data_IF_796756035330
#
_entry.id   IF_796756035330
#
_cell.length_a   1.000
_cell.length_b   1.000
_cell.length_c   1.000
_cell.angle_alpha   90.00
_cell.angle_beta   90.00
_cell.angle_gamma   90.00
#
_symmetry.space_group_name_H-M   'P 1'
#
loop_
_entity.id
_entity.type
_entity.pdbx_description
1 polymer ?
#
# COMPACT_ATOMS: atom_id res chain seq x y z
N UNK A 1 -10.43 2.67 32.75
CA UNK A 1 -8.61 3.17 32.48
C UNK A 1 -8.11 1.91 32.18
N UNK A 2 -7.55 0.44 32.53
CA UNK A 2 -6.53 -0.58 32.06
C UNK A 2 -6.71 -0.73 30.78
N UNK A 3 -7.92 -0.76 29.85
CA UNK A 3 -7.91 -1.08 28.48
C UNK A 3 -6.34 -0.28 27.69
N UNK A 4 -6.67 0.96 28.07
CA UNK A 4 -6.20 1.93 27.18
C UNK A 4 -4.42 1.75 27.37
N UNK A 5 -4.22 1.67 28.57
CA UNK A 5 -2.62 1.47 28.38
C UNK A 5 -2.67 0.17 27.55
N UNK A 6 -2.60 -0.85 27.73
CA UNK A 6 -2.30 -1.92 27.08
C UNK A 6 -2.08 -1.83 25.51
N UNK A 7 -3.27 -0.76 24.89
CA UNK A 7 -3.33 -0.17 23.64
C UNK A 7 -2.12 0.43 23.12
N UNK A 8 -1.78 1.23 24.12
CA UNK A 8 -0.45 2.60 24.28
C UNK A 8 1.11 1.56 23.79
N UNK A 9 0.93 0.36 24.63
CA UNK A 9 2.32 -0.13 24.27
C UNK A 9 2.27 -1.07 23.18
N UNK A 10 1.01 -1.51 22.50
CA UNK A 10 1.11 -1.78 21.16
C UNK A 10 2.48 -1.08 20.16
N UNK A 11 1.59 0.18 20.28
CA UNK A 11 2.69 1.06 19.10
C UNK A 11 4.27 0.93 19.85
N UNK A 12 4.23 1.25 21.21
CA UNK A 12 5.65 0.99 21.71
C UNK A 12 6.61 -0.45 21.17
N UNK A 13 5.42 -1.76 21.02
CA UNK A 13 6.22 -2.93 20.69
C UNK A 13 6.62 -3.08 19.25
N UNK A 14 5.49 -1.97 18.27
CA UNK A 14 6.05 -2.25 16.86
C UNK A 14 7.15 -1.20 16.70
N UNK A 15 7.27 -0.22 17.74
CA UNK A 15 8.41 0.63 17.00
C UNK A 15 10.05 -0.42 17.23
N UNK A 16 9.69 -1.01 18.68
CA UNK A 16 10.75 -1.96 18.89
C UNK A 16 11.02 -2.91 17.72
N UNK A 17 10.38 -3.49 17.39
CA UNK A 17 10.56 -4.39 16.43
C UNK A 17 10.87 -4.05 15.17
N UNK A 18 10.25 -2.72 14.80
CA UNK A 18 10.98 -2.38 13.34
C UNK A 18 12.02 -1.50 13.27
N UNK A 19 12.77 -1.43 14.65
CA UNK A 19 14.41 -1.03 15.15
C UNK A 19 14.44 -1.91 14.98
N UNK A 20 14.60 -3.33 16.03
CA UNK A 20 15.20 -4.27 15.55
C UNK A 20 15.21 -4.79 14.46
N UNK A 21 14.52 -4.89 13.47
CA UNK A 21 14.47 -4.88 12.00
C UNK A 21 15.14 -4.24 11.11
N UNK A 22 16.26 -3.10 11.44
CA UNK A 22 16.72 -2.47 11.12
C UNK A 22 18.09 -3.08 10.69
N UNK A 23 18.73 -3.63 12.10
CA UNK A 23 19.74 -5.01 12.16
C UNK A 23 19.55 -6.26 11.51
N UNK A 24 18.07 -6.77 11.21
CA UNK A 24 17.73 -8.01 10.41
C UNK A 24 18.14 -7.85 8.95
N UNK A 25 17.92 -6.67 9.01
CA UNK A 25 18.01 -6.16 7.19
C UNK A 25 19.33 -5.96 6.86
N UNK A 26 20.00 -4.75 7.66
CA UNK A 26 21.21 -4.45 6.92
C UNK A 26 22.37 -5.62 7.74
N UNK A 27 22.31 -6.67 8.45
CA UNK A 27 23.44 -7.43 8.59
C UNK A 27 22.79 -9.20 8.50
N UNK A 28 21.60 -9.43 8.14
CA UNK A 28 20.84 -10.53 7.68
C UNK A 28 20.20 -10.67 6.13
N UNK A 29 19.67 -9.82 6.25
CA UNK A 29 18.77 -9.51 4.76
C UNK A 29 19.70 -9.44 3.65
N UNK A 30 20.87 -8.53 4.13
CA UNK A 30 22.19 -7.74 2.85
C UNK A 30 22.79 -8.92 2.45
N UNK A 31 22.99 -10.38 3.32
CA UNK A 31 23.68 -11.39 3.09
C UNK A 31 23.16 -12.36 1.99
N UNK A 32 21.73 -12.19 1.70
CA UNK A 32 20.74 -13.06 1.02
C UNK A 32 20.16 -12.18 -0.24
N UNK A 33 19.74 -11.08 0.07
CA UNK A 33 19.42 -10.23 -0.93
C UNK A 33 20.11 -8.88 -1.46
N UNK A 34 19.99 -8.34 -2.57
CA UNK A 34 20.35 -6.52 -2.20
C UNK A 34 19.36 -6.04 -2.01
N UNK A 35 19.65 -5.22 -0.95
CA UNK A 35 18.39 -4.08 -0.20
C UNK A 35 17.96 -2.77 -1.25
N UNK A 36 17.23 -3.48 -2.62
CA UNK A 36 17.62 -2.58 -3.65
C UNK A 36 18.32 -1.17 -3.48
N UNK A 37 17.70 -0.33 -3.48
CA UNK A 37 18.58 1.31 -4.33
C UNK A 37 19.35 1.73 -2.91
N UNK A 38 18.90 1.39 -1.31
CA UNK A 38 19.48 1.75 -0.29
C UNK A 38 20.80 2.27 -0.10
N UNK A 39 21.58 1.21 -0.68
CA UNK A 39 23.34 1.31 -0.95
C UNK A 39 23.37 2.83 -1.94
N UNK A 40 23.03 2.68 -2.87
CA UNK A 40 22.90 3.92 -3.49
C UNK A 40 22.82 5.09 -2.89
N UNK A 41 21.74 5.44 -2.46
CA UNK A 41 21.11 6.40 -1.49
C UNK A 41 22.35 6.83 -0.46
N UNK A 42 22.68 5.78 0.36
CA UNK A 42 23.67 5.95 0.93
C UNK A 42 25.11 6.12 0.99
N UNK A 43 25.56 6.07 -0.52
CA UNK A 43 26.47 6.32 -0.88
C UNK A 43 27.02 7.68 -1.57
N UNK A 44 25.68 7.90 -1.70
CA UNK A 44 25.80 9.41 -2.64
C UNK A 44 26.48 10.18 -1.78
N UNK A 45 26.73 11.59 -2.69
CA UNK A 45 27.29 12.94 -1.81
C UNK A 45 26.62 13.69 -1.88
N UNK A 46 26.36 14.92 -1.03
CA UNK A 46 25.68 16.01 -1.18
C UNK A 46 25.86 16.76 -2.02
N UNK A 47 24.20 16.37 -2.98
CA UNK A 47 24.43 17.34 -4.16
C UNK A 47 23.13 18.38 -3.89
N UNK A 48 23.23 19.67 -4.24
CA UNK A 48 22.21 20.53 -3.90
C UNK A 48 21.40 20.65 -5.19
N UNK A 49 20.34 20.28 -5.55
CA UNK A 49 20.10 20.80 -7.13
C UNK A 49 18.29 20.96 -7.12
N UNK A 50 18.28 21.81 -8.43
CA UNK A 50 16.51 21.48 -8.50
C UNK A 50 16.13 20.24 -8.74
N UNK A 51 16.50 19.79 -8.71
CA UNK A 51 15.69 17.93 -9.40
C UNK A 51 15.62 17.44 -7.75
N UNK A 52 16.15 17.96 -6.44
CA UNK A 52 15.91 17.78 -5.17
C UNK A 52 13.86 18.09 -5.10
N UNK A 53 13.60 18.64 -5.91
CA UNK A 53 12.19 19.42 -6.13
C UNK A 53 10.89 17.86 -6.91
N UNK A 54 11.68 17.38 -7.63
CA UNK A 54 10.56 16.62 -8.30
C UNK A 54 11.35 14.90 -8.46
N UNK A 55 12.80 14.65 -8.22
CA UNK A 55 12.80 13.72 -8.40
C UNK A 55 13.12 13.01 -7.24
N UNK A 56 12.15 11.49 -7.14
CA UNK A 56 12.35 10.75 -6.07
C UNK A 56 13.16 10.46 -5.57
N UNK A 57 14.20 9.93 -6.89
CA UNK A 57 15.52 9.50 -6.66
C UNK A 57 16.72 10.76 -5.97
N UNK A 58 16.69 11.65 -6.52
CA UNK A 58 17.56 12.50 -5.94
C UNK A 58 17.36 13.25 -4.50
N UNK A 59 16.11 13.14 -4.29
CA UNK A 59 15.75 13.01 -2.70
C UNK A 59 16.30 12.06 -1.64
N UNK A 60 16.11 10.63 -2.05
CA UNK A 60 16.70 9.64 -1.74
C UNK A 60 18.06 10.07 -1.38
N UNK A 61 18.79 10.13 -2.53
CA UNK A 61 20.45 10.51 -2.31
C UNK A 61 20.63 11.38 -1.67
N UNK A 62 20.24 12.66 -1.30
CA UNK A 62 20.36 13.59 -0.96
C UNK A 62 20.02 13.07 0.79
N UNK A 63 18.77 12.79 1.12
CA UNK A 63 18.19 12.15 2.54
C UNK A 63 19.79 11.23 2.45
N UNK A 64 19.68 10.42 2.09
CA UNK A 64 21.34 9.46 2.29
C UNK A 64 22.68 10.01 2.49
N UNK A 65 22.60 10.68 1.69
CA UNK A 65 24.33 11.74 1.97
C UNK A 65 23.70 12.14 3.23
N UNK A 66 23.05 12.48 3.99
CA UNK A 66 22.81 12.98 5.38
C UNK A 66 22.99 12.27 6.21
N UNK A 67 22.21 10.98 6.23
CA UNK A 67 21.91 10.16 7.14
C UNK A 67 23.28 9.35 7.43
N UNK A 68 23.78 9.57 6.22
CA UNK A 68 24.95 7.68 5.95
C UNK A 68 26.21 8.55 7.23
N UNK A 69 26.13 10.15 7.93
CA UNK A 69 26.65 10.31 9.44
C UNK A 69 26.55 9.35 10.63
N UNK A 70 25.68 8.68 10.22
CA UNK A 70 25.07 7.37 11.38
C UNK A 70 25.86 6.65 11.77
N UNK A 71 26.24 6.12 11.00
CA UNK A 71 26.55 4.97 10.57
C UNK A 71 25.83 3.73 10.53
N UNK A 72 26.42 2.63 9.43
CA UNK A 72 25.72 1.14 10.29
C UNK A 72 25.69 0.54 11.11
N UNK A 73 23.96 0.27 11.60
CA UNK A 73 22.94 -0.03 10.66
C UNK A 73 22.14 1.47 11.36
N UNK A 74 22.66 2.75 11.59
CA UNK A 74 21.68 3.40 12.39
C UNK A 74 21.22 4.73 11.36
N UNK A 75 22.24 4.86 9.91
CA UNK A 75 21.92 5.57 9.13
C UNK A 75 20.33 5.25 8.62
N UNK A 76 19.79 4.26 8.92
CA UNK A 76 18.16 4.10 8.68
C UNK A 76 17.25 4.17 9.70
N UNK A 77 17.43 4.70 10.73
CA UNK A 77 16.52 4.59 11.80
C UNK A 77 15.50 6.33 11.10
N UNK A 78 15.95 7.36 10.61
CA UNK A 78 15.07 8.28 9.66
C UNK A 78 14.22 8.06 9.10
N UNK A 79 14.52 7.16 7.83
CA UNK A 79 13.14 6.48 7.05
C UNK A 79 12.42 5.39 8.02
N UNK A 80 12.69 5.05 9.06
CA UNK A 80 12.17 3.92 10.06
C UNK A 80 11.46 4.69 10.66
N UNK A 81 11.56 5.78 11.32
CA UNK A 81 10.47 6.81 12.09
C UNK A 81 9.71 7.09 11.27
N UNK A 82 9.69 7.62 10.06
CA UNK A 82 9.33 8.19 8.94
C UNK A 82 8.21 7.22 9.18
N UNK A 83 8.62 6.27 8.40
CA UNK A 83 7.48 4.74 8.58
C UNK A 83 7.01 4.65 9.46
N UNK A 84 7.66 4.80 10.70
CA UNK A 84 6.50 3.99 11.90
C UNK A 84 5.55 5.43 12.33
N UNK A 85 5.72 6.87 11.81
CA UNK A 85 4.95 7.51 11.94
C UNK A 85 3.43 7.49 11.01
N UNK A 86 3.86 6.95 9.71
CA UNK A 86 2.42 6.27 8.96
C UNK A 86 1.38 5.48 10.14
N UNK A 87 3.00 4.28 10.57
CA UNK A 87 2.04 3.16 11.15
C UNK A 87 0.79 3.84 12.51
N UNK A 88 1.39 4.45 13.09
CA UNK A 88 1.32 5.18 14.15
C UNK A 88 -0.07 6.19 13.90
N UNK A 89 -0.35 6.91 13.18
CA UNK A 89 -0.95 7.74 12.33
C UNK A 89 -2.46 7.01 12.07
N UNK A 90 -2.37 6.00 11.50
CA UNK A 90 -3.47 5.03 10.49
C UNK A 90 -3.71 3.86 11.94
N UNK A 91 -3.11 3.22 13.15
CA UNK A 91 -3.31 2.91 14.66
C UNK A 91 -4.14 4.01 15.63
N UNK A 92 -3.71 5.08 15.59
CA UNK A 92 -4.71 5.96 16.30
C UNK A 92 -5.79 6.34 15.70
N UNK A 93 -5.97 6.80 14.19
CA UNK A 93 -7.33 6.89 13.59
C UNK A 93 -8.31 5.43 13.98
N UNK A 94 -7.76 4.19 14.10
CA UNK A 94 -8.63 3.51 14.24
C UNK A 94 -8.85 3.02 15.44
N UNK A 95 -7.97 3.31 16.31
CA UNK A 95 -8.23 3.68 17.99
C UNK A 95 -9.45 4.31 18.48
N UNK A 96 -9.27 6.06 17.84
CA UNK A 96 -10.40 6.48 18.29
C UNK A 96 -11.60 6.16 17.57
N UNK A 97 -11.52 5.32 17.07
CA UNK A 97 -12.88 5.08 16.02
C UNK A 97 -13.77 3.65 17.28
N UNK A 98 -12.83 3.14 17.88
CA UNK A 98 -13.00 2.26 19.04
C UNK A 98 -12.89 0.53 17.53
N UNK A 99 -12.67 0.75 16.96
CA UNK A 99 -12.12 -0.60 16.02
C UNK A 99 -11.29 -1.52 17.11
N UNK A 100 -10.42 -1.25 17.46
CA UNK A 100 -9.55 -1.98 18.51
C UNK A 100 -10.32 -2.59 19.63
N UNK A 101 -11.52 -2.11 20.18
CA UNK A 101 -12.30 -2.73 21.12
C UNK A 101 -12.85 -4.17 20.72
N UNK A 102 -13.07 -4.37 18.99
CA UNK A 102 -12.28 -6.28 18.27
C UNK A 102 -11.21 -6.22 19.04
N UNK A 103 -10.30 -7.23 19.92
CA UNK A 103 -9.09 -7.29 19.59
C UNK A 103 -8.61 -8.47 18.80
N UNK A 104 -9.54 -9.33 17.97
CA UNK A 104 -9.18 -9.64 16.55
C UNK A 104 -8.62 -8.83 15.75
N UNK A 105 -9.31 -7.69 15.41
CA UNK A 105 -9.08 -6.66 14.69
C UNK A 105 -7.59 -5.92 14.85
N UNK A 106 -7.65 -5.53 16.37
CA UNK A 106 -6.17 -5.45 16.64
C UNK A 106 -4.98 -6.25 16.43
N UNK A 107 -5.20 -7.41 16.64
CA UNK A 107 -4.35 -8.73 16.09
C UNK A 107 -3.86 -8.93 14.81
N UNK A 108 -4.89 -8.55 13.63
CA UNK A 108 -4.45 -8.83 12.48
C UNK A 108 -4.05 -7.35 12.28
N UNK A 109 -4.05 -6.04 12.35
CA UNK A 109 -3.40 -5.45 12.63
C UNK A 109 -2.15 -5.49 12.89
N UNK A 110 -1.85 -5.55 14.10
CA UNK A 110 -0.39 -6.19 14.44
C UNK A 110 0.38 -7.18 13.57
N UNK A 111 -0.52 -8.39 13.32
CA UNK A 111 -0.14 -9.38 12.44
C UNK A 111 0.47 -8.84 10.86
N UNK A 112 0.56 -7.77 10.51
CA UNK A 112 -0.20 -7.08 9.25
C UNK A 112 1.37 -6.53 9.47
N UNK A 113 1.39 -5.00 10.30
CA UNK A 113 2.64 -4.42 10.60
C UNK A 113 4.08 -5.69 11.17
N UNK A 114 3.81 -6.61 11.26
CA UNK A 114 5.22 -7.78 11.62
C UNK A 114 5.43 -8.47 10.39
N UNK A 115 4.80 -8.16 9.41
CA UNK A 115 5.30 -9.03 8.41
C UNK A 115 6.18 -8.84 7.73
N UNK A 116 7.44 -10.28 7.04
CA UNK A 116 9.04 -9.87 7.12
C UNK A 116 8.91 -8.88 6.25
N UNK A 117 8.63 -9.55 4.66
CA UNK A 117 8.94 -8.06 3.74
C UNK A 117 8.07 -6.69 4.10
N UNK A 118 7.02 -6.50 5.01
CA UNK A 118 6.91 -5.28 5.62
C UNK A 118 8.13 -4.28 6.57
N UNK A 119 8.53 -5.10 7.31
CA UNK A 119 9.03 -5.01 8.49
C UNK A 119 10.51 -4.60 7.54
N UNK A 120 11.30 -5.57 6.51
CA UNK A 120 12.63 -5.32 5.88
C UNK A 120 12.40 -3.86 5.55
N UNK A 121 11.75 -3.92 4.33
CA UNK A 121 11.34 -2.97 3.37
C UNK A 121 11.16 -1.26 3.44
N UNK A 122 10.32 -1.19 4.82
CA UNK A 122 9.91 0.13 5.54
C UNK A 122 11.03 -0.03 6.75
N UNK A 123 11.95 -0.73 7.35
CA UNK A 123 12.63 -0.23 8.19
C UNK A 123 13.68 0.41 7.77
N UNK A 124 14.79 0.29 5.84
CA UNK A 124 15.87 0.90 5.72
C UNK A 124 15.67 2.06 5.31
N UNK A 125 16.60 3.01 4.53
CA UNK A 125 16.65 4.12 4.15
C UNK A 125 15.88 3.66 2.69
N UNK A 126 14.84 3.61 2.37
CA UNK A 126 14.42 3.09 1.09
C UNK A 126 12.83 4.25 0.86
N UNK A 127 12.59 3.94 -0.65
CA UNK A 127 11.15 4.52 -1.12
C UNK A 127 10.14 4.24 -0.22
N UNK A 128 10.02 2.86 -0.37
CA UNK A 128 8.82 2.03 0.71
C UNK A 128 8.69 2.68 2.08
N UNK A 129 10.14 2.88 2.96
CA UNK A 129 9.41 4.01 4.01
C UNK A 129 8.97 5.11 4.06
N UNK A 130 9.58 6.01 2.95
CA UNK A 130 8.53 7.24 2.85
C UNK A 130 7.16 6.91 2.45
N UNK A 131 6.87 5.96 1.61
CA UNK A 131 5.45 5.32 1.05
C UNK A 131 5.00 5.07 2.10
N UNK A 132 4.86 4.76 3.06
CA UNK A 132 4.17 4.50 3.73
C UNK A 132 3.89 5.45 4.99
N UNK A 133 4.40 6.72 5.28
CA UNK A 133 4.04 7.59 5.71
C UNK A 133 2.59 8.65 4.97
N UNK A 134 2.91 8.50 3.53
CA UNK A 134 1.46 9.47 2.82
C UNK A 134 0.28 8.51 2.91
N UNK A 135 0.68 7.30 2.04
CA UNK A 135 -0.41 6.14 2.13
C UNK A 135 -0.89 6.08 3.47
N UNK A 136 -0.71 6.03 4.54
CA UNK A 136 -1.32 5.48 5.92
C UNK A 136 -1.88 7.04 6.02
N UNK A 137 -1.62 8.23 5.59
CA UNK A 137 -1.92 9.63 5.62
C UNK A 137 -3.57 9.36 5.15
N UNK A 138 -3.26 9.08 3.33
CA UNK A 138 -4.21 9.03 2.48
C UNK A 138 -5.67 8.35 2.99
N UNK A 139 -5.09 6.92 3.88
CA UNK A 139 -6.02 6.22 4.15
C UNK A 139 -6.82 6.97 5.52
N UNK A 140 -6.16 7.22 6.02
CA UNK A 140 -7.00 8.04 7.21
C UNK A 140 -8.09 9.10 6.57
N UNK A 141 -7.25 9.87 5.54
CA UNK A 141 -8.31 10.50 5.27
C UNK A 141 -9.72 10.11 4.36
N UNK A 142 -9.70 9.20 4.21
CA UNK A 142 -10.92 8.25 3.21
C UNK A 142 -11.61 7.71 4.52
N UNK A 143 -10.77 6.78 5.06
CA UNK A 143 -11.89 6.80 6.72
C UNK A 143 -12.48 8.14 7.37
N UNK A 144 -11.50 8.91 7.37
CA UNK A 144 -12.36 10.60 8.08
C UNK A 144 -13.59 11.02 7.35
N UNK A 145 -13.29 11.00 5.63
CA UNK A 145 -14.27 11.50 5.30
C UNK A 145 -15.73 10.44 5.09
N UNK A 146 -15.67 8.92 5.31
CA UNK A 146 -16.91 8.19 5.72
C UNK A 146 -16.94 8.39 6.86
N UNK A 147 -16.32 8.31 7.78
CA UNK A 147 -16.90 8.35 9.66
C UNK A 147 -17.32 9.88 9.63
N UNK A 148 -17.26 11.18 8.93
CA UNK A 148 -17.70 12.26 9.20
C UNK A 148 -16.84 13.37 10.14
N UNK A 149 -15.31 12.70 10.46
CA UNK A 149 -14.67 12.97 11.27
C UNK A 149 -13.57 13.96 10.85
N UNK A 150 -13.16 15.04 11.96
CA UNK A 150 -11.96 15.75 11.67
C UNK A 150 -11.81 16.39 9.90
N UNK A 151 -11.68 17.90 10.62
CA UNK A 151 -11.45 18.66 9.46
C UNK A 151 -10.14 18.41 8.80
N UNK A 152 -9.61 18.30 7.28
CA UNK A 152 -8.29 17.29 7.22
C UNK A 152 -7.73 19.47 6.80
N UNK A 153 -6.40 19.40 6.84
CA UNK A 153 -5.30 20.59 7.20
C UNK A 153 -5.53 20.63 5.58
N UNK A 154 -6.02 21.31 4.86
CA UNK A 154 -5.41 21.87 3.44
C UNK A 154 -4.15 22.20 2.98
N UNK A 155 -2.84 22.65 4.19
CA UNK A 155 -1.38 22.51 4.01
C UNK A 155 -1.22 20.81 4.41
N UNK A 156 -1.39 20.31 4.98
CA UNK A 156 -0.90 18.99 5.13
C UNK A 156 -1.45 17.95 4.12
N UNK A 157 -2.22 18.31 3.49
CA UNK A 157 -3.30 17.66 2.66
C UNK A 157 -2.69 17.84 1.00
N UNK A 158 -1.66 19.40 0.80
CA UNK A 158 -1.04 19.44 -0.27
C UNK A 158 0.40 19.23 -0.22
N UNK A 159 0.62 19.08 0.81
CA UNK A 159 2.09 18.43 1.32
C UNK A 159 1.90 16.92 0.81
N UNK A 160 1.48 15.99 0.93
CA UNK A 160 1.14 14.83 1.00
C UNK A 160 0.74 14.38 -0.03
N UNK A 161 0.16 15.34 -0.95
CA UNK A 161 -0.22 15.08 -2.54
C UNK A 161 1.42 15.17 -3.10
N UNK A 162 1.90 16.38 -3.02
CA UNK A 162 3.46 16.80 -3.35
C UNK A 162 4.66 15.43 -3.22
N UNK A 163 4.15 14.84 -2.11
CA UNK A 163 5.07 13.61 -1.58
C UNK A 163 4.54 11.92 -2.92
N UNK A 164 3.10 12.03 -2.80
CA UNK A 164 2.74 11.38 -3.74
C UNK A 164 2.94 11.22 -4.91
N UNK A 165 3.17 12.56 -5.73
CA UNK A 165 3.27 13.03 -7.21
C UNK A 165 4.46 12.57 -7.27
N UNK A 166 5.43 13.29 -6.48
CA UNK A 166 7.16 12.65 -6.67
C UNK A 166 7.71 10.89 -6.20
N UNK A 167 7.05 10.28 -5.30
CA UNK A 167 7.55 9.09 -5.17
C UNK A 167 6.69 8.20 -6.35
N UNK A 168 5.07 8.37 -6.08
CA UNK A 168 4.66 7.18 -6.49
C UNK A 168 2.99 7.92 -7.22
N UNK A 169 3.94 8.80 -8.51
CA UNK A 169 2.00 9.42 -8.86
C UNK A 169 1.18 8.14 -9.71
N UNK A 170 1.46 7.59 -9.93
CA UNK A 170 0.71 6.23 -10.17
C UNK A 170 -0.11 5.33 -9.19
N UNK A 171 0.10 5.68 -8.22
CA UNK A 171 -1.17 5.40 -7.05
C UNK A 171 -2.20 6.81 -6.91
N UNK A 172 -1.76 7.78 -7.50
CA UNK A 172 -2.86 9.07 -7.62
C UNK A 172 -4.21 8.73 -8.31
N UNK A 173 -4.40 7.90 -9.10
CA UNK A 173 -5.66 7.32 -10.06
C UNK A 173 -6.00 6.59 -8.85
N UNK A 174 -5.84 5.81 -8.16
CA UNK A 174 -6.36 4.59 -6.76
C UNK A 174 -6.86 6.23 -6.16
N UNK A 175 -6.75 6.79 -5.35
CA UNK A 175 -6.70 7.56 -4.48
C UNK A 175 -7.61 8.42 -4.88
N UNK A 176 -7.68 9.30 -6.17
CA UNK A 176 -8.55 10.18 -6.49
C UNK A 176 -9.85 9.75 -7.02
N UNK A 177 -10.11 8.38 -7.31
CA UNK A 177 -11.07 7.72 -7.74
C UNK A 177 -11.88 7.33 -6.16
N UNK A 178 -11.31 7.16 -5.42
CA UNK A 178 -11.82 6.80 -3.97
C UNK A 178 -12.88 7.96 -3.21
N UNK A 179 -11.76 9.62 -3.99
CA UNK A 179 -12.15 10.59 -3.16
C UNK A 179 -13.19 11.18 -4.06
N UNK A 180 -13.53 11.03 -5.24
CA UNK A 180 -14.08 11.79 -5.99
C UNK A 180 -15.33 10.70 -5.65
N UNK A 181 -15.46 9.23 -5.37
CA UNK A 181 -16.83 8.64 -5.12
C UNK A 181 -17.31 8.99 -4.16
N UNK A 182 -16.70 8.83 -2.96
CA UNK A 182 -17.06 9.39 -1.60
C UNK A 182 -17.58 10.89 -1.67
N UNK A 183 -16.91 12.06 -2.30
CA UNK A 183 -17.40 13.31 -2.57
C UNK A 183 -18.51 13.36 -3.07
N UNK A 184 -19.27 12.87 -4.09
CA UNK A 184 -20.09 12.96 -4.90
C UNK A 184 -21.15 11.85 -3.95
N UNK A 185 -20.33 10.73 -3.26
CA UNK A 185 -22.22 10.07 -2.71
C UNK A 185 -22.24 10.92 -1.45
N UNK A 186 -21.42 11.83 -0.72
CA UNK A 186 -21.88 12.50 0.38
C UNK A 186 -22.40 13.63 -0.03
N UNK A 187 -21.83 14.58 -1.01
CA UNK A 187 -22.36 15.93 -1.80
C UNK A 187 -24.03 15.34 -2.14
N UNK A 188 -23.93 14.47 -2.73
CA UNK A 188 -25.43 14.21 -3.41
C UNK A 188 -26.29 13.20 -2.26
N UNK A 189 -26.24 12.82 -1.26
CA UNK A 189 -26.58 12.22 -0.13
C UNK A 189 -27.20 11.15 -1.27
N UNK A 190 -26.77 10.06 -1.95
CA UNK A 190 -27.17 8.78 -2.74
C UNK A 190 -27.27 7.94 -1.95
N UNK A 191 -28.82 7.30 -1.90
CA UNK A 191 -29.32 6.36 -1.63
C UNK A 191 -29.16 5.05 -2.55
N UNK A 192 -29.28 3.80 -2.13
CA UNK A 192 -28.33 2.42 -2.28
C UNK A 192 -28.54 2.61 -3.45
N UNK A 193 -29.57 2.55 -4.36
CA UNK A 193 -29.35 2.64 -6.03
C UNK A 193 -28.46 3.61 -6.81
N UNK A 194 -28.81 4.56 -6.42
CA UNK A 194 -28.21 6.04 -6.48
C UNK A 194 -26.64 5.51 -6.53
N UNK A 195 -26.13 4.63 -5.53
CA UNK A 195 -24.90 4.59 -5.11
C UNK A 195 -24.48 3.54 -6.22
N UNK A 196 -25.18 2.16 -6.50
CA UNK A 196 -24.72 1.55 -7.70
C UNK A 196 -24.56 2.53 -9.11
N UNK A 197 -25.29 2.87 -8.91
CA UNK A 197 -25.51 3.82 -10.56
C UNK A 197 -24.09 4.70 -10.92
N UNK A 198 -23.63 5.44 -9.53
CA UNK A 198 -22.55 5.96 -9.58
C UNK A 198 -21.70 5.53 -9.55
N UNK A 199 -21.77 4.33 -9.01
CA UNK A 199 -19.73 3.30 -9.42
C UNK A 199 -20.21 2.48 -10.56
N UNK A 200 -21.12 2.17 -11.34
CA UNK A 200 -21.00 1.43 -12.42
C UNK A 200 -20.50 2.79 -13.51
N UNK A 201 -21.31 4.19 -13.58
CA UNK A 201 -20.78 4.74 -14.25
C UNK A 201 -19.32 5.09 -13.97
N UNK A 202 -19.11 6.05 -12.88
CA UNK A 202 -17.76 5.90 -12.46
C UNK A 202 -16.47 5.12 -13.04
N UNK A 203 -17.09 3.60 -12.89
CA UNK A 203 -16.22 2.10 -13.44
C UNK A 203 -15.74 2.39 -15.09
N UNK A 204 -17.10 2.40 -15.34
CA UNK A 204 -17.28 2.82 -17.07
C UNK A 204 -16.51 4.01 -17.58
N UNK A 205 -16.69 4.94 -16.73
CA UNK A 205 -15.52 6.51 -17.05
C UNK A 205 -14.20 5.78 -17.14
N UNK A 206 -13.88 5.49 -15.97
CA UNK A 206 -12.27 5.58 -15.48
C UNK A 206 -11.76 4.55 -16.43
N UNK A 207 -12.55 3.14 -16.82
CA UNK A 207 -12.21 2.23 -18.10
C UNK A 207 -12.13 2.48 -19.34
N UNK A 208 -12.97 3.86 -20.04
CA UNK A 208 -12.54 4.17 -21.18
C UNK A 208 -11.98 4.90 -21.26
N UNK A 209 -11.63 5.59 -20.05
CA UNK A 209 -10.46 6.61 -20.58
C UNK A 209 -9.17 5.46 -20.29
N UNK A 210 -8.61 4.75 -19.56
CA UNK A 210 -8.08 3.91 -19.61
C UNK A 210 -7.86 3.22 -20.95
N UNK A 211 -8.81 3.08 -21.66
CA UNK A 211 -8.46 2.09 -22.90
C UNK A 211 -8.59 2.99 -23.75
N UNK A 212 -8.87 4.65 -23.98
CA UNK A 212 -8.57 5.75 -24.62
C UNK A 212 -6.78 6.30 -24.81
N UNK A 213 -5.99 5.42 -23.33
CA UNK A 213 -5.00 5.62 -23.37
C UNK A 213 -4.03 4.25 -23.84
N UNK A 214 -4.28 3.28 -24.20
CA UNK A 214 -3.63 1.94 -24.37
C UNK A 214 -2.69 2.54 -25.20
N UNK A 215 -2.78 2.84 -26.44
CA UNK A 215 -1.03 2.79 -27.18
C UNK A 215 0.10 3.26 -26.17
N UNK A 216 -0.62 4.43 -25.29
CA UNK A 216 0.61 4.83 -24.52
C UNK A 216 1.02 3.81 -23.41
N UNK A 217 0.10 3.02 -22.94
CA UNK A 217 0.43 2.23 -21.92
C UNK A 217 1.28 0.64 -22.68
N UNK A 218 0.98 0.74 -23.84
CA UNK A 218 1.73 -0.43 -24.85
C UNK A 218 2.89 0.07 -25.00
N UNK A 219 3.43 1.16 -25.31
CA UNK A 219 4.55 2.11 -25.44
C UNK A 219 5.44 1.93 -24.29
N UNK A 220 4.60 2.15 -22.71
CA UNK A 220 5.44 2.19 -21.87
C UNK A 220 5.37 0.32 -21.27
N UNK A 221 4.61 -0.34 -21.48
CA UNK A 221 4.59 -1.74 -21.23
C UNK A 221 5.71 -2.69 -21.74
N UNK A 222 5.82 -2.42 -23.15
CA UNK A 222 6.85 -3.37 -23.90
C UNK A 222 8.48 -2.99 -23.84
N UNK A 223 8.59 -1.39 -23.08
CA UNK A 223 9.44 -1.13 -22.74
C UNK A 223 9.59 -1.49 -21.20
N UNK A 224 8.96 -2.43 -20.46
CA UNK A 224 9.22 -1.77 -19.30
C UNK A 224 10.43 -2.99 -18.59
N UNK A 225 10.40 -4.23 -20.12
CA UNK A 225 11.24 -5.34 -19.65
C UNK A 225 12.77 -4.56 -19.34
N UNK A 226 12.91 -3.58 -20.10
CA UNK A 226 14.44 -3.07 -20.52
C UNK A 226 15.15 -2.64 -18.76
N UNK A 227 14.02 -2.21 -17.84
CA UNK A 227 14.39 -1.76 -16.91
C UNK A 227 15.00 -2.63 -15.80
N UNK A 228 14.48 -4.00 -15.91
CA UNK A 228 14.73 -5.12 -15.26
C UNK A 228 16.33 -5.37 -15.74
N UNK A 229 17.07 -5.90 -15.05
CA UNK A 229 18.55 -6.73 -15.47
C UNK A 229 18.68 -8.13 -15.34
N UNK A 230 18.11 -8.48 -16.86
CA UNK A 230 17.64 -10.15 -16.98
C UNK A 230 19.37 -10.61 -17.05
N UNK A 231 20.31 -10.41 -17.48
CA UNK A 231 21.47 -10.34 -17.66
C UNK A 231 22.52 -10.60 -16.01
N UNK A 232 22.20 -10.09 -14.94
CA UNK A 232 22.76 -9.98 -14.03
C UNK A 232 21.64 -10.47 -12.32
N UNK A 233 20.54 -9.80 -12.94
CA UNK A 233 19.79 -10.21 -11.47
C UNK A 233 19.30 -11.72 -11.81
N UNK A 234 19.59 -12.50 -11.18
CA UNK A 234 18.59 -13.68 -11.19
C UNK A 234 17.26 -14.20 -11.00
N UNK A 235 16.84 -13.25 -10.11
CA UNK A 235 15.48 -13.47 -10.06
C UNK A 235 14.36 -12.64 -11.08
N UNK A 236 15.09 -12.21 -12.27
CA UNK A 236 14.08 -11.59 -13.42
C UNK A 236 13.45 -12.66 -14.07
N UNK A 237 12.15 -12.69 -14.18
CA UNK A 237 11.38 -13.89 -15.10
C UNK A 237 11.89 -13.39 -16.37
N UNK A 238 11.49 -14.21 -17.65
CA UNK A 238 11.36 -14.17 -18.91
C UNK A 238 10.22 -13.13 -19.33
N UNK A 239 10.61 -12.28 -20.08
CA UNK A 239 9.67 -11.47 -20.79
C UNK A 239 8.64 -12.14 -21.64
N UNK A 240 7.49 -12.90 -20.99
CA UNK A 240 6.42 -13.37 -21.86
C UNK A 240 4.92 -12.56 -21.37
N UNK A 241 4.99 -11.47 -20.93
CA UNK A 241 4.17 -10.79 -20.45
C UNK A 241 3.85 -9.45 -21.16
N UNK A 242 4.60 -9.15 -21.51
CA UNK A 242 4.22 -7.82 -22.64
C UNK A 242 5.71 -7.82 -23.77
N UNK A 243 4.74 -8.96 -24.97
CA UNK A 243 5.50 -8.78 -26.05
C UNK A 243 4.82 -8.47 -27.30
N UNK A 244 3.61 -8.36 -27.47
CA UNK A 244 2.96 -7.87 -28.32
C UNK A 244 1.92 -6.49 -28.05
N UNK A 245 1.55 -5.92 -28.61
CA UNK A 245 0.25 -4.80 -28.72
C UNK A 245 -1.03 -5.46 -27.75
N UNK A 246 -1.47 -5.00 -26.77
CA UNK A 246 -2.69 -5.18 -25.87
C UNK A 246 -2.59 -6.32 -25.03
N UNK A 247 -1.22 -6.50 -24.73
CA UNK A 247 -0.83 -7.64 -23.70
C UNK A 247 -1.04 -7.10 -22.44
N UNK A 248 -1.11 -6.16 -22.37
CA UNK A 248 -1.00 -5.13 -20.58
C UNK A 248 -2.63 -5.99 -20.82
N UNK A 249 -3.84 -5.29 -21.05
CA UNK A 249 -4.65 -5.83 -20.93
C UNK A 249 -5.56 -6.97 -20.81
N UNK A 250 -4.84 -8.13 -22.16
CA UNK A 250 -4.78 -9.48 -21.96
C UNK A 250 -4.45 -10.06 -20.59
N UNK A 251 -3.58 -9.44 -20.06
CA UNK A 251 -3.12 -10.17 -18.82
C UNK A 251 -3.22 -9.41 -17.62
N UNK A 252 -4.12 -8.47 -17.42
CA UNK A 252 -4.38 -7.61 -16.19
C UNK A 252 -4.61 -8.75 -15.02
N UNK A 253 -5.06 -9.68 -15.06
CA UNK A 253 -5.84 -9.61 -13.98
C UNK A 253 -4.92 -10.79 -13.59
N UNK A 254 -4.56 -11.77 -14.51
CA UNK A 254 -3.15 -12.73 -13.68
C UNK A 254 -2.27 -11.88 -13.41
N UNK A 255 -1.65 -10.43 -13.78
CA UNK A 255 -0.60 -9.49 -13.80
C UNK A 255 -0.87 -9.00 -12.09
N UNK A 256 -1.95 -8.34 -12.11
CA UNK A 256 -2.70 -8.16 -10.72
C UNK A 256 -2.26 -8.36 -9.78
N UNK A 257 -2.67 -9.67 -10.15
CA UNK A 257 -2.28 -11.10 -9.26
C UNK A 257 -0.78 -11.25 -8.92
N UNK A 258 -0.39 -11.50 -9.62
CA UNK A 258 1.13 -11.87 -9.37
C UNK A 258 2.03 -10.69 -9.44
N UNK A 259 1.44 -9.37 -9.50
CA UNK A 259 2.87 -8.39 -8.92
C UNK A 259 2.13 -8.01 -7.23
N UNK A 260 1.11 -8.31 -6.88
CA UNK A 260 0.64 -8.69 -5.26
C UNK A 260 1.10 -9.71 -4.51
N UNK A 261 1.57 -10.85 -5.29
CA UNK A 261 1.42 -12.24 -4.78
C UNK A 261 2.60 -12.47 -4.59
N UNK A 262 3.97 -11.83 -5.64
CA UNK A 262 5.27 -11.96 -5.51
C UNK A 262 5.95 -13.40 -6.00
N UNK A 263 6.28 -14.28 -5.31
CA UNK A 263 7.38 -15.60 -5.90
C UNK A 263 5.71 -16.62 -6.11
N UNK A 264 5.99 -17.27 -7.33
CA UNK A 264 5.68 -18.40 -7.42
C UNK A 264 5.84 -19.59 -6.57
N UNK A 265 5.07 -21.03 -6.54
CA UNK A 265 5.19 -22.25 -6.60
C UNK A 265 6.67 -22.63 -6.88
N UNK A 266 6.71 -22.77 -8.56
CA UNK A 266 7.92 -22.82 -8.84
C UNK A 266 9.30 -21.97 -8.79
N UNK A 267 9.03 -20.65 -8.65
CA UNK A 267 9.99 -19.89 -7.85
C UNK A 267 10.33 -20.37 -6.85
N UNK A 268 9.77 -20.81 -5.57
CA UNK A 268 9.68 -20.86 -4.32
C UNK A 268 10.36 -22.55 -3.92
N UNK A 269 10.20 -23.07 -4.63
CA UNK A 269 10.98 -24.81 -5.39
C UNK A 269 12.54 -24.46 -5.77
N UNK A 270 12.56 -23.53 -6.70
CA UNK A 270 14.15 -23.63 -7.46
C UNK A 270 14.40 -22.67 -6.23
N UNK A 271 14.19 -21.77 -5.00
CA UNK A 271 14.62 -20.67 -4.21
C UNK A 271 13.88 -21.12 -3.31
N UNK A 272 14.39 -22.06 -2.11
CA UNK A 272 13.56 -22.47 -0.66
C UNK A 272 13.59 -21.23 -0.04
N UNK A 273 14.63 -20.16 0.13
CA UNK A 273 14.67 -18.88 0.53
C UNK A 273 13.36 -18.30 0.80
N UNK A 274 12.94 -18.61 -0.59
CA UNK A 274 11.47 -17.51 -1.03
C UNK A 274 10.26 -18.59 0.13
N UNK A 275 10.38 -19.23 0.35
CA UNK A 275 9.33 -19.66 1.06
C UNK A 275 8.90 -18.79 2.37
N UNK A 276 9.42 -18.08 2.79
CA UNK A 276 9.29 -17.23 3.64
C UNK A 276 8.13 -16.12 3.42
N UNK A 277 8.44 -15.48 1.85
CA UNK A 277 7.70 -14.45 1.07
C UNK A 277 6.58 -14.82 0.57
N UNK A 278 6.53 -16.25 -0.08
CA UNK A 278 5.09 -16.77 -0.26
C UNK A 278 4.62 -17.23 0.52
N UNK A 279 4.96 -17.64 1.67
CA UNK A 279 3.99 -18.09 2.64
C UNK A 279 2.99 -16.62 3.55
N UNK A 280 3.72 -15.68 3.63
CA UNK A 280 3.73 -14.46 4.28
C UNK A 280 2.42 -13.54 3.38
N UNK A 281 2.69 -14.11 1.52
CA UNK A 281 2.30 -13.50 0.93
C UNK A 281 0.75 -14.37 1.08
N UNK A 282 0.42 -15.55 1.19
CA UNK A 282 -0.78 -16.44 1.94
C UNK A 282 -1.36 -15.58 2.71
N UNK A 283 -0.80 -15.60 3.83
CA UNK A 283 -1.30 -15.09 4.82
C UNK A 283 -2.21 -13.50 4.48
N UNK A 284 -1.37 -12.39 3.95
CA UNK A 284 -1.95 -10.95 3.25
C UNK A 284 -2.98 -11.20 2.85
N UNK A 285 -2.79 -12.68 1.63
CA UNK A 285 -4.39 -12.51 0.78
C UNK A 285 -5.62 -13.49 1.84
N UNK A 286 -5.01 -14.52 2.45
CA UNK A 286 -6.30 -14.81 3.16
C UNK A 286 -7.42 -13.84 3.87
N UNK A 287 -6.16 -12.88 4.64
CA UNK A 287 -6.65 -12.28 5.54
C UNK A 287 -7.38 -10.99 4.43
N UNK A 288 -6.49 -10.89 3.57
CA UNK A 288 -7.32 -9.46 2.88
C UNK A 288 -9.04 -10.13 2.12
N UNK A 289 -8.93 -11.43 1.94
CA UNK A 289 -10.03 -11.97 1.45
C UNK A 289 -10.86 -12.02 2.69
N UNK A 290 -10.34 -12.42 3.76
CA UNK A 290 -11.37 -12.70 4.52
C UNK A 290 -12.18 -11.18 5.26
N UNK A 291 -11.45 -10.39 5.06
CA UNK A 291 -11.81 -8.98 5.39
C UNK A 291 -12.81 -8.24 4.16
N UNK A 292 -12.61 -8.74 3.08
CA UNK A 292 -13.14 -8.21 1.95
C UNK A 292 -14.69 -8.94 1.50
N UNK A 293 -14.39 -10.36 1.97
CA UNK A 293 -15.71 -11.23 1.39
C UNK A 293 -16.70 -11.31 2.77
N UNK A 294 -15.66 -10.76 3.92
CA UNK A 294 -16.96 -10.23 5.00
C UNK A 294 -17.85 -9.65 4.46
N UNK A 295 -17.33 -8.50 3.91
CA UNK A 295 -18.98 -7.38 3.49
C UNK A 295 -19.74 -8.11 2.34
N UNK A 296 -19.12 -8.92 1.57
CA UNK A 296 -19.99 -9.71 0.42
C UNK A 296 -20.72 -10.71 1.08
N UNK A 297 -19.90 -10.97 2.65
CA UNK A 297 -21.22 -12.32 2.62
C UNK A 297 -22.58 -11.45 3.67
N UNK A 298 -22.35 -10.09 3.36
CA UNK A 298 -23.83 -9.67 4.27
C UNK A 298 -24.43 -8.57 2.71
N UNK A 299 -24.14 -9.19 1.49
CA UNK A 299 -24.81 -9.58 0.41
C UNK A 299 -25.86 -10.57 0.10
N UNK A 300 -25.76 -11.78 0.87
CA UNK A 300 -26.67 -13.02 0.79
C UNK A 300 -27.49 -12.51 2.18
N UNK A 301 -27.31 -11.35 3.43
CA UNK A 301 -28.21 -10.97 4.33
C UNK A 301 -29.24 -9.79 3.67
N UNK A 302 -28.83 -8.92 2.75
CA UNK A 302 -29.61 -7.71 2.25
C UNK A 302 -28.93 -6.61 2.81
N UNK A 303 -28.04 -6.34 4.10
CA UNK A 303 -27.49 -5.82 4.40
C UNK A 303 -26.35 -5.03 3.62
N UNK A 304 -26.01 -5.06 2.51
CA UNK A 304 -24.81 -4.97 1.54
C UNK A 304 -24.65 -3.25 2.14
N UNK A 305 -23.29 -3.16 2.44
CA UNK A 305 -23.03 -1.35 1.93
C UNK A 305 -22.12 -1.60 0.88
N UNK A 306 -23.12 -0.70 -0.32
CA UNK A 306 -22.46 -0.40 -1.44
C UNK A 306 -21.52 0.55 -1.52
N UNK A 307 -21.44 1.79 -0.31
CA UNK A 307 -20.28 2.57 -0.27
C UNK A 307 -19.08 1.73 0.19
N UNK A 308 -19.20 0.79 1.60
CA UNK A 308 -17.62 -0.05 1.99
C UNK A 308 -17.75 -0.82 0.51
N UNK A 309 -18.10 -1.26 -0.50
CA UNK A 309 -17.66 -2.39 -1.57
C UNK A 309 -17.04 -1.06 -2.58
N UNK A 310 -17.82 -0.23 -2.89
CA UNK A 310 -16.88 0.73 -3.84
C UNK A 310 -15.51 1.36 -3.74
N UNK A 311 -15.52 2.00 -2.32
CA UNK A 311 -14.55 2.28 -1.87
C UNK A 311 -13.60 0.99 -1.88
N UNK A 312 -13.84 -0.18 -1.39
CA UNK A 312 -12.75 -1.24 -1.31
C UNK A 312 -12.65 -1.37 -3.04
N UNK A 313 -13.64 -1.42 -3.71
CA UNK A 313 -13.13 -2.05 -4.79
C UNK A 313 -12.24 -0.97 -6.11
N UNK A 314 -12.56 0.63 -6.02
CA UNK A 314 -11.59 1.23 -6.43
C UNK A 314 -10.51 1.20 -5.47
N UNK A 315 -10.22 1.41 -4.32
CA UNK A 315 -9.30 1.12 -3.82
C UNK A 315 -8.00 0.04 -4.27
N UNK A 316 -8.50 -1.30 -4.36
CA UNK A 316 -7.98 -2.27 -4.69
C UNK A 316 -7.48 -2.41 -6.39
N UNK A 317 -8.75 -2.72 -7.04
CA UNK A 317 -8.21 -2.80 -8.32
C UNK A 317 -7.46 -1.76 -9.16
N UNK A 318 -7.56 -0.49 -8.83
CA UNK A 318 -7.04 0.76 -9.46
C UNK A 318 -5.02 0.44 -8.71
N UNK A 319 -5.07 0.12 -7.66
CA UNK A 319 -3.83 0.37 -7.14
C UNK A 319 -2.90 -1.10 -7.51
N UNK A 320 -4.05 -2.41 -7.96
CA UNK A 320 -3.27 -3.42 -7.88
C UNK A 320 -3.01 -3.39 -9.78
N UNK A 321 -3.56 -2.55 -10.42
CA UNK A 321 -3.69 -2.15 -11.90
C UNK A 321 -2.51 -1.28 -12.18
N UNK A 322 -2.47 -0.20 -11.55
CA UNK A 322 -0.90 0.42 -11.67
C UNK A 322 0.32 -0.01 -11.05
N UNK A 323 -0.23 -1.03 -10.05
CA UNK A 323 1.17 -1.58 -9.64
C UNK A 323 1.72 -3.01 -10.30
N UNK A 324 0.73 -3.40 -11.19
CA UNK A 324 1.09 -4.37 -12.36
C UNK A 324 2.63 -4.67 -12.85
N UNK A 325 2.56 -3.54 -13.90
CA UNK A 325 3.53 -3.28 -15.10
C UNK A 325 5.40 -3.68 -13.60
N UNK A 326 5.04 -2.83 -12.65
CA UNK A 326 6.29 -2.60 -11.72
C UNK A 326 6.71 -4.25 -11.36
N UNK A 327 5.83 -5.34 -10.95
CA UNK A 327 5.93 -6.32 -10.44
C UNK A 327 5.73 -7.70 -10.44
N UNK A 328 5.30 -7.40 -12.27
CA UNK A 328 4.96 -8.86 -13.19
C UNK A 328 6.60 -9.47 -13.26
N UNK A 329 7.55 -8.78 -13.67
CA UNK A 329 8.93 -8.92 -13.84
C UNK A 329 9.88 -10.15 -13.16
N UNK A 330 9.48 -9.77 -11.68
CA UNK A 330 10.71 -9.87 -10.47
C UNK A 330 10.21 -10.41 -9.35
N UNK A 331 9.79 -10.95 -8.39
CA UNK A 331 8.86 -11.23 -7.35
C UNK A 331 9.64 -11.14 -5.87
N UNK A 332 10.86 -10.41 -6.30
CA UNK A 332 11.27 -9.37 -5.15
C UNK A 332 10.90 -8.02 -5.03
N UNK A 333 10.86 -7.31 -6.96
CA UNK A 333 10.18 -5.95 -6.58
C UNK A 333 8.74 -5.80 -6.16
N UNK A 334 7.75 -6.95 -6.86
CA UNK A 334 6.72 -7.59 -5.98
C UNK A 334 6.44 -7.41 -4.81
N UNK A 335 6.97 -7.65 -3.73
CA UNK A 335 7.06 -7.79 -2.45
C UNK A 335 7.32 -6.42 -2.17
N UNK A 336 8.64 -6.40 -2.72
CA UNK A 336 8.90 -4.42 -2.57
C UNK A 336 8.38 -3.49 -2.38
N UNK A 337 7.65 -3.72 -3.98
CA UNK A 337 6.41 -2.64 -4.15
C UNK A 337 5.23 -2.57 -3.60
N UNK A 338 5.16 -3.73 -3.31
CA UNK A 338 3.76 -3.71 -2.83
C UNK A 338 3.20 -3.24 -1.18
N UNK A 339 4.58 -2.76 -0.60
CA UNK A 339 4.66 -1.93 0.46
C UNK A 339 4.45 -0.34 0.11
N UNK A 340 4.68 0.02 -0.70
CA UNK A 340 4.27 1.23 -1.54
C UNK A 340 3.26 1.24 -1.12
N UNK A 341 1.92 0.61 -1.15
CA UNK A 341 0.48 0.95 -0.38
C UNK A 341 -0.35 0.02 0.07
N UNK A 342 0.84 -1.32 0.43
CA UNK A 342 -0.09 -1.81 1.31
C UNK A 342 -0.66 -1.12 3.17
N UNK A 343 0.14 0.23 2.98
CA UNK A 343 -0.17 0.82 4.49
C UNK A 343 -1.29 1.92 4.32
N UNK A 344 -1.83 1.36 3.06
CA UNK A 344 -3.23 2.71 2.89
C UNK A 344 -4.03 1.38 2.75
N UNK A 345 -4.17 -0.01 2.08
CA UNK A 345 -5.15 -0.50 2.36
C UNK A 345 -5.57 -1.53 3.94
N UNK A 346 -4.51 -1.87 4.51
CA UNK A 346 -4.49 -2.46 5.54
C UNK A 346 -5.55 -1.45 6.66
N UNK A 347 -5.26 -0.54 7.15
CA UNK A 347 -6.03 0.35 7.94
C UNK A 347 -7.59 0.91 7.13
N UNK A 348 -7.79 0.75 6.14
CA UNK A 348 -8.82 0.85 5.31
C UNK A 348 -9.63 -0.66 4.93
N UNK A 349 -9.12 -1.28 4.91
CA UNK A 349 -9.69 -2.95 5.08
C UNK A 349 -10.30 -3.23 6.38
N UNK A 350 -9.23 -2.81 7.11
CA UNK A 350 -10.29 -3.16 8.49
C UNK A 350 -10.62 -2.28 9.29
N UNK A 351 -10.88 -1.16 8.95
CA UNK A 351 -11.71 0.19 9.18
C UNK A 351 -13.15 -0.49 8.19
N UNK A 352 -13.23 -0.66 7.72
CA UNK A 352 -14.08 -0.87 6.61
C UNK A 352 -15.18 -2.02 7.06
N UNK A 353 -14.53 -3.16 7.28
CA UNK A 353 -15.21 -4.78 7.80
C UNK A 353 -15.50 -3.68 9.11
N UNK A 354 -14.87 -3.41 10.20
CA UNK A 354 -15.96 -2.98 11.27
C UNK A 354 -17.06 -2.29 11.25
N UNK A 355 -16.65 -0.98 10.61
CA UNK A 355 -17.79 -0.46 10.42
C UNK A 355 -18.77 -1.15 9.35
N UNK A 356 -19.12 -1.54 8.73
CA UNK A 356 -20.06 -2.50 7.83
C UNK A 356 -20.16 -3.95 9.47
N UNK A 357 -19.52 -4.55 9.75
CA UNK A 357 -19.62 -5.41 11.17
C UNK A 357 -20.28 -4.62 12.04
N UNK A 358 -20.23 -3.54 12.50
CA UNK A 358 -20.45 -2.92 13.96
C UNK A 358 -22.25 -3.50 13.53
N UNK A 359 -23.15 -3.83 15.26
CA UNK A 359 -23.89 -4.00 15.46
C UNK A 359 -24.76 -2.12 14.85
N UNK A 360 -26.03 -2.03 14.69
CA UNK A 360 -27.33 -0.85 14.41
C UNK A 360 -27.29 -0.51 15.59
N UNK A 361 -26.23 0.80 16.17
CA UNK A 361 -26.60 1.49 17.48
C UNK A 361 -28.33 1.10 17.84
N UNK A 362 -28.36 0.43 19.29
CA UNK A 362 -29.49 0.58 19.47
C UNK A 362 -30.63 1.83 19.51
N UNK A 363 -29.76 2.85 19.40
CA UNK A 363 -30.12 4.48 19.15
C UNK A 363 -30.16 4.23 17.36
N UNK A 364 -31.37 4.26 16.57
CA UNK A 364 -31.38 4.16 15.30
C UNK A 364 -31.32 5.51 14.30
N UNK A 365 -29.73 5.75 14.07
CA UNK A 365 -29.95 6.63 13.13
C UNK A 365 -29.44 6.12 12.53
N UNK A 366 -30.19 5.40 10.92
CA UNK A 366 -29.26 5.11 9.31
C UNK A 366 -30.16 6.54 9.10
N UNK A 367 -29.04 7.45 8.72
CA UNK A 367 -29.53 8.94 7.46
C UNK A 367 -28.71 8.59 6.50
#
# INVERSE_FOLDING_TARGET
>A
MKISYKQNAVLFYLFIIKFLFIFVAEFGYSKVSQLGDSHRYLESTITFGSSLLYSSTALMEFSGAIVKYLQPPLYHLPAMILSFIGVAVSFNALKKRSVFNNKWLLYLFILLNVMPSYLIWTSIHSKEAVAVLFMSYFAVIIINMIDKRDEISKISFLFFCYLLLIFKPQYFVAIISVVVYLYLLIKFRLNAYLSILLFLCMFTVQFMLLVSVSEYIDLVTLNMYSHFDPENAKSTRENIYFVNEGDFFRGMLYGMFISFWGPTINETIARPVWAVFFLESLVIMLVFSFLYLGQIYRLLSYKFNFIAFGVLFFSLFWLLLVHYPFGIFNPGSAIRYRQNFYPFLVPLLIFMYHWVTKPPNVDGEIK
#
